data_IF_716420119279
#
_entry.id   IF_716420119279
#
_cell.length_a   1.000
_cell.length_b   1.000
_cell.length_c   1.000
_cell.angle_alpha   90.00
_cell.angle_beta   90.00
_cell.angle_gamma   90.00
#
_symmetry.space_group_name_H-M   'P 1'
#
loop_
_entity.id
_entity.type
_entity.pdbx_description
1 polymer ?
#
# COMPACT_ATOMS: atom_id res chain seq x y z
N UNK A 1 23.03 -1.60 -19.84
CA UNK A 1 23.80 -1.03 -18.86
C UNK A 1 22.24 -1.52 -17.63
N UNK A 2 22.82 -2.71 -17.18
CA UNK A 2 22.24 -3.45 -16.40
C UNK A 2 22.35 -2.85 -15.11
N UNK A 3 21.46 -1.81 -14.63
CA UNK A 3 21.08 -1.39 -13.73
C UNK A 3 20.94 -2.35 -12.20
N UNK A 4 21.58 -2.42 -11.63
CA UNK A 4 21.68 -3.55 -10.19
C UNK A 4 21.54 -2.78 -9.31
N UNK A 5 19.98 -2.29 -9.20
CA UNK A 5 19.49 -1.72 -7.59
C UNK A 5 19.48 -3.08 -6.87
N UNK A 6 20.52 -3.68 -6.67
CA UNK A 6 20.61 -4.71 -5.52
C UNK A 6 21.36 -3.64 -4.43
N UNK A 7 19.86 -3.21 -3.89
CA UNK A 7 20.83 -2.44 -2.33
C UNK A 7 20.50 -3.66 -1.21
N UNK A 8 21.70 -4.05 -0.80
CA UNK A 8 21.39 -5.17 0.42
C UNK A 8 20.79 -4.56 1.37
N UNK A 9 19.45 -4.96 1.63
CA UNK A 9 18.64 -4.27 2.25
C UNK A 9 18.93 -5.26 3.45
N UNK A 10 19.70 -6.59 3.48
CA UNK A 10 19.58 -7.73 4.28
C UNK A 10 20.40 -7.38 5.49
N UNK A 11 20.87 -6.52 6.13
CA UNK A 11 21.84 -6.14 6.93
C UNK A 11 21.20 -5.53 8.43
N UNK A 12 20.08 -5.42 9.18
CA UNK A 12 19.96 -4.92 10.17
C UNK A 12 18.25 -5.00 11.19
N UNK A 13 17.58 -6.01 9.95
CA UNK A 13 16.59 -6.69 10.58
C UNK A 13 15.69 -7.27 11.80
N UNK A 14 15.21 -7.32 12.74
CA UNK A 14 14.48 -8.32 13.50
C UNK A 14 14.39 -9.76 12.92
N UNK A 15 13.22 -10.17 13.06
CA UNK A 15 13.23 -11.54 12.61
C UNK A 15 12.34 -11.88 11.32
N UNK A 16 13.31 -12.78 10.43
CA UNK A 16 12.61 -12.43 8.89
C UNK A 16 11.34 -12.11 8.66
N UNK A 17 10.29 -11.43 8.33
CA UNK A 17 9.44 -11.11 7.97
C UNK A 17 8.84 -11.90 6.53
N UNK A 18 7.63 -13.16 7.02
CA UNK A 18 7.53 -13.45 5.32
C UNK A 18 6.64 -12.48 5.03
N UNK A 19 6.41 -12.58 3.29
CA UNK A 19 6.24 -11.88 2.06
C UNK A 19 4.98 -12.39 1.68
N UNK A 20 3.85 -12.75 1.64
CA UNK A 20 2.89 -13.18 0.89
C UNK A 20 1.66 -12.52 0.42
N UNK A 21 1.65 -13.26 -1.12
CA UNK A 21 -0.35 -12.92 -0.94
C UNK A 21 -1.03 -12.96 -0.15
N UNK A 22 -2.37 -11.64 -0.15
CA UNK A 22 -3.09 -11.77 0.13
C UNK A 22 -4.15 -12.89 0.61
N UNK A 23 -4.90 -13.55 1.67
CA UNK A 23 -5.88 -14.76 1.78
C UNK A 23 -7.25 -14.37 2.14
N UNK A 24 -7.82 -14.38 1.93
CA UNK A 24 -9.61 -14.03 2.57
C UNK A 24 -9.72 -14.08 4.38
N UNK A 25 -9.41 -14.97 4.60
CA UNK A 25 -8.82 -14.87 6.09
C UNK A 25 -7.66 -14.08 6.72
N UNK A 26 -6.95 -13.45 6.16
CA UNK A 26 -6.47 -12.47 6.20
C UNK A 26 -7.31 -10.85 6.87
N UNK A 27 -8.73 -10.58 6.54
CA UNK A 27 -9.34 -9.23 6.75
C UNK A 27 -8.90 -8.78 7.81
N UNK A 28 -9.03 -9.64 8.95
CA UNK A 28 -9.22 -9.43 10.23
C UNK A 28 -7.97 -8.85 11.17
N UNK A 29 -6.83 -9.18 10.32
CA UNK A 29 -5.90 -9.12 10.54
C UNK A 29 -5.00 -7.61 9.90
N UNK A 30 -5.81 -7.42 9.10
CA UNK A 30 -5.31 -6.02 8.09
C UNK A 30 -6.52 -5.15 8.55
N UNK A 31 -7.70 -5.41 8.89
CA UNK A 31 -8.64 -4.27 9.90
C UNK A 31 -7.71 -3.81 10.83
N UNK A 32 -7.29 -4.71 11.91
CA UNK A 32 -6.45 -4.49 13.14
C UNK A 32 -4.99 -3.88 13.06
N UNK A 33 -4.51 -4.17 12.24
CA UNK A 33 -3.12 -3.35 11.21
C UNK A 33 -3.28 -1.78 11.18
N UNK A 34 -4.60 -1.19 10.06
CA UNK A 34 -5.06 -0.30 9.69
C UNK A 34 -5.05 0.58 10.67
N UNK A 35 -5.94 -0.25 12.09
CA UNK A 35 -6.69 0.35 13.08
C UNK A 35 -5.35 1.15 13.88
N UNK A 36 -4.74 -0.17 14.45
CA UNK A 36 -2.95 -0.03 15.45
C UNK A 36 -2.56 1.59 14.61
N UNK A 37 -2.38 1.58 13.56
CA UNK A 37 -1.38 2.44 12.68
C UNK A 37 -2.68 3.75 12.84
N UNK A 38 -4.03 3.66 12.67
CA UNK A 38 -4.98 4.89 12.56
C UNK A 38 -4.46 5.20 14.11
N UNK A 39 -4.31 5.00 15.00
CA UNK A 39 -4.68 5.05 16.48
C UNK A 39 -3.26 6.02 16.84
N UNK A 40 -2.02 5.08 16.80
CA UNK A 40 -0.80 5.65 17.13
C UNK A 40 -0.36 6.62 16.38
N UNK A 41 -1.00 6.81 14.71
CA UNK A 41 -0.80 8.32 13.88
C UNK A 41 -2.03 9.75 13.93
N UNK A 42 -3.26 9.13 15.44
CA UNK A 42 -4.03 9.73 15.62
C UNK A 42 -4.88 10.47 14.68
N UNK A 43 -5.31 9.50 13.23
CA UNK A 43 -6.00 9.81 12.63
C UNK A 43 -7.60 9.46 12.82
N UNK A 44 -8.38 10.11 12.51
CA UNK A 44 -9.53 10.28 13.18
C UNK A 44 -10.74 8.92 12.70
N UNK A 45 -9.83 8.50 11.26
CA UNK A 45 -10.83 7.15 10.37
C UNK A 45 -9.96 6.00 10.70
N UNK A 46 -11.16 5.24 11.30
CA UNK A 46 -10.36 4.08 11.54
C UNK A 46 -10.92 2.93 10.38
N UNK A 47 -11.17 1.60 10.06
CA UNK A 47 -11.77 0.64 9.67
C UNK A 47 -12.28 -0.19 9.61
N UNK A 48 -13.22 -0.81 9.56
CA UNK A 48 -13.81 -1.87 10.12
C UNK A 48 -14.00 -3.49 8.78
N UNK A 49 -13.80 -4.55 9.26
CA UNK A 49 -14.14 -5.79 8.71
C UNK A 49 -14.64 -6.22 7.48
N UNK A 50 -15.71 -5.16 7.70
CA UNK A 50 -16.93 -4.85 6.46
C UNK A 50 -16.98 -3.86 5.76
N UNK A 51 -15.86 -3.01 6.10
CA UNK A 51 -15.81 -1.56 4.90
C UNK A 51 -14.19 -2.79 4.14
N UNK A 52 -13.43 -3.46 4.78
CA UNK A 52 -12.65 -4.03 3.87
C UNK A 52 -12.71 -4.89 3.15
N UNK A 53 -14.17 -5.81 3.22
CA UNK A 53 -14.91 -6.74 2.48
C UNK A 53 -15.33 -5.69 1.08
N UNK A 54 -15.66 -4.90 1.39
CA UNK A 54 -16.35 -3.84 0.38
C UNK A 54 -15.71 -3.25 -0.67
N UNK A 55 -14.77 -2.51 0.21
CA UNK A 55 -13.58 -2.43 -0.79
C UNK A 55 -12.86 -2.96 -0.74
N UNK A 56 -12.71 -4.17 -0.98
CA UNK A 56 -11.90 -5.43 -1.95
C UNK A 56 -13.32 -6.33 -2.54
N UNK A 57 -14.04 -6.17 -2.24
CA UNK A 57 -15.38 -6.43 -3.73
C UNK A 57 -16.08 -5.42 -4.37
N UNK A 58 -14.81 -4.32 -4.52
CA UNK A 58 -15.51 -3.37 -5.88
C UNK A 58 -14.86 -4.22 -7.10
N UNK A 59 -16.16 -3.92 -7.99
CA UNK A 59 -15.58 -3.97 -9.30
C UNK A 59 -13.78 -3.61 -9.52
N UNK A 60 -13.08 -4.68 -10.81
CA UNK A 60 -11.90 -4.45 -10.64
C UNK A 60 -10.41 -4.72 -9.98
N UNK A 61 -11.28 -5.04 -8.83
CA UNK A 61 -10.80 -5.24 -7.48
C UNK A 61 -10.04 -7.15 -7.26
N UNK A 62 -8.90 -7.32 -7.31
CA UNK A 62 -8.64 -8.36 -7.28
C UNK A 62 -7.21 -9.04 -6.32
N UNK A 63 -8.16 -8.55 -4.73
CA UNK A 63 -7.10 -8.76 -3.94
C UNK A 63 -5.97 -10.06 -3.70
N UNK A 64 -6.38 -10.85 -3.82
CA UNK A 64 -5.73 -12.34 -4.39
C UNK A 64 -4.33 -11.81 -5.51
N UNK A 65 -4.16 -10.92 -6.00
CA UNK A 65 -2.92 -10.66 -7.09
C UNK A 65 -2.79 -8.85 -6.25
N UNK A 66 -3.69 -8.06 -6.04
CA UNK A 66 -3.10 -7.06 -5.83
C UNK A 66 -2.90 -6.78 -4.28
N UNK A 67 -3.27 -7.61 -3.78
CA UNK A 67 -2.63 -7.34 -2.35
C UNK A 67 -1.54 -8.42 -1.44
N UNK A 68 -0.44 -8.00 -0.99
CA UNK A 68 0.65 -8.54 0.00
C UNK A 68 0.42 -8.29 1.27
N UNK A 69 0.90 -9.17 1.90
CA UNK A 69 0.97 -8.95 3.73
C UNK A 69 2.56 -9.37 3.85
N UNK A 70 2.48 -8.91 4.69
CA UNK A 70 4.36 -8.96 5.75
C UNK A 70 3.88 -9.80 7.29
N UNK A 71 4.07 -10.73 7.51
CA UNK A 71 4.29 -11.54 8.57
C UNK A 71 5.11 -11.79 9.25
N UNK A 72 5.19 -11.49 10.74
CA UNK A 72 6.22 -11.93 11.81
C UNK A 72 6.33 -13.40 11.89
N UNK A 73 7.84 -13.98 11.61
CA UNK A 73 8.21 -15.63 12.37
C UNK A 73 7.51 -14.99 13.94
N UNK A 74 7.20 -16.03 14.41
CA UNK A 74 6.84 -16.06 15.60
C UNK A 74 6.05 -17.71 16.03
N UNK A 75 6.95 -19.07 16.45
CA UNK A 75 6.48 -19.94 16.98
C UNK A 75 4.98 -19.60 18.06
N UNK A 76 4.66 -18.84 18.41
CA UNK A 76 3.53 -19.12 19.53
C UNK A 76 2.77 -17.86 19.72
N UNK A 77 2.50 -16.32 18.46
CA UNK A 77 1.76 -15.81 18.00
C UNK A 77 1.37 -16.42 16.66
N UNK A 78 -0.31 -16.47 17.05
CA UNK A 78 -0.93 -16.19 15.78
C UNK A 78 -0.77 -15.44 15.14
N UNK A 79 -0.77 -15.76 13.53
CA UNK A 79 0.75 -14.80 12.46
C UNK A 79 -0.06 -13.34 12.57
N UNK A 80 0.62 -12.42 13.02
CA UNK A 80 -0.08 -11.30 13.00
C UNK A 80 0.44 -10.53 11.83
N UNK A 81 -0.25 -9.92 11.38
CA UNK A 81 0.58 -8.98 9.84
C UNK A 81 0.81 -8.39 10.35
N UNK A 82 2.06 -7.46 10.15
CA UNK A 82 2.62 -6.56 10.63
C UNK A 82 3.05 -5.51 9.52
N UNK A 83 2.53 -5.85 7.76
CA UNK A 83 2.54 -5.12 6.84
C UNK A 83 1.84 -5.80 5.69
N UNK A 84 0.94 -4.14 5.54
CA UNK A 84 0.65 -4.93 4.15
C UNK A 84 0.67 -3.91 2.62
N UNK A 85 0.35 -4.21 1.68
CA UNK A 85 0.80 -3.10 0.30
C UNK A 85 -0.28 -3.83 -0.76
N UNK A 86 -1.05 -2.68 -0.95
CA UNK A 86 -2.11 -2.61 -2.95
C UNK A 86 -1.16 -2.00 -3.78
N UNK A 87 -1.51 -2.74 -4.88
CA UNK A 87 -1.48 -1.87 -6.05
C UNK A 87 -3.06 -2.13 -7.03
N UNK A 88 -3.43 -1.45 -7.18
CA UNK A 88 -4.64 -1.40 -8.19
C UNK A 88 -4.32 -0.43 -9.40
N UNK A 89 -4.76 -0.89 -10.21
CA UNK A 89 -4.46 -0.36 -12.04
C UNK A 89 -5.70 0.40 -12.46
N UNK A 90 -5.68 1.38 -13.25
CA UNK A 90 -6.55 2.03 -14.03
C UNK A 90 -6.04 2.15 -15.26
N UNK A 91 -6.38 2.12 -16.68
CA UNK A 91 -6.32 2.23 -17.86
C UNK A 91 -7.22 3.35 -18.32
N UNK A 92 -6.56 4.31 -18.57
CA UNK A 92 -7.54 5.26 -19.50
C UNK A 92 -7.45 5.54 -20.72
N UNK A 93 -8.50 4.29 -21.45
CA UNK A 93 -8.14 4.76 -23.12
C UNK A 93 -8.03 5.98 -23.53
N UNK A 94 -8.93 6.69 -23.20
CA UNK A 94 -9.11 8.21 -23.77
C UNK A 94 -7.50 8.91 -23.70
N UNK A 95 -7.10 8.80 -22.69
CA UNK A 95 -5.48 9.43 -22.59
C UNK A 95 -4.64 8.08 -23.32
N UNK A 96 -4.63 7.23 -23.34
CA UNK A 96 -3.67 6.57 -23.68
C UNK A 96 -2.93 5.56 -22.34
N UNK A 97 -3.45 6.48 -21.18
CA UNK A 97 -2.35 6.37 -19.79
C UNK A 97 -3.03 5.18 -18.89
N UNK A 98 -2.05 4.17 -18.73
CA UNK A 98 -1.92 3.48 -17.12
C UNK A 98 -1.61 3.78 -16.06
N UNK A 99 -2.46 4.08 -14.83
CA UNK A 99 -2.09 4.61 -13.61
C UNK A 99 -2.30 3.21 -12.95
N UNK A 100 -1.01 3.18 -11.90
CA UNK A 100 -0.81 2.22 -10.73
C UNK A 100 -0.83 3.36 -9.92
N UNK A 101 -1.59 2.11 -8.78
CA UNK A 101 -1.87 3.47 -7.22
C UNK A 101 -1.41 1.86 -6.39
N UNK A 102 -0.11 2.60 -5.85
CA UNK A 102 0.17 2.07 -4.28
C UNK A 102 -0.29 2.24 -2.89
N UNK A 103 -0.46 1.87 -2.25
CA UNK A 103 -0.73 1.99 -1.39
C UNK A 103 0.26 0.59 0.23
N UNK A 104 0.98 1.57 1.32
CA UNK A 104 1.64 0.45 1.81
C UNK A 104 1.59 1.14 3.04
N UNK A 105 1.43 0.10 4.13
CA UNK A 105 0.96 0.56 5.74
C UNK A 105 2.07 -0.30 6.52
N UNK A 106 2.59 -0.19 7.43
CA UNK A 106 3.41 -0.87 8.56
C UNK A 106 3.25 -0.73 9.26
N UNK A 107 3.26 -1.50 10.53
CA UNK A 107 2.88 -1.62 11.82
C UNK A 107 4.11 -0.33 12.51
N UNK A 108 3.84 0.07 13.47
CA UNK A 108 4.78 1.09 13.98
C UNK A 108 5.95 0.91 14.31
N UNK A 109 5.74 -0.34 15.24
CA UNK A 109 7.10 -1.33 15.57
C UNK A 109 8.05 -1.78 14.63
N UNK A 110 7.50 -2.10 12.92
CA UNK A 110 8.46 -2.69 12.15
C UNK A 110 9.01 -1.42 11.02
N UNK A 111 8.92 -0.01 11.49
CA UNK A 111 9.17 1.27 10.68
C UNK A 111 10.38 1.32 10.36
N UNK A 112 11.21 0.94 11.38
CA UNK A 112 13.02 1.06 11.47
C UNK A 112 13.56 -0.36 10.86
N UNK A 113 12.97 -0.86 10.47
CA UNK A 113 13.33 -2.61 10.02
C UNK A 113 12.88 -2.65 8.22
N UNK A 114 13.11 -1.53 7.82
CA UNK A 114 12.76 -1.34 6.19
C UNK A 114 11.65 -1.93 5.31
N UNK A 115 10.59 -2.63 6.03
CA UNK A 115 9.64 -3.11 5.71
C UNK A 115 8.87 -2.45 4.75
N UNK A 116 8.51 -1.40 4.78
CA UNK A 116 8.03 -0.33 3.78
C UNK A 116 8.53 -0.25 2.46
N UNK A 117 9.63 -0.34 2.43
CA UNK A 117 11.07 -0.41 1.22
C UNK A 117 10.53 -1.75 0.53
N UNK A 118 10.93 -2.72 1.39
CA UNK A 118 10.77 -4.04 0.70
C UNK A 118 9.49 -4.31 0.02
N UNK A 119 7.93 -4.10 1.27
CA UNK A 119 6.50 -3.78 0.67
C UNK A 119 6.79 -2.96 -0.80
N UNK A 120 7.36 -2.45 -1.05
CA UNK A 120 7.19 -1.26 -1.96
C UNK A 120 8.10 -2.09 -3.42
N UNK A 121 9.11 -2.63 -3.55
CA UNK A 121 9.81 -3.32 -3.79
C UNK A 121 9.04 -4.33 -4.83
N UNK A 122 8.62 -4.75 -3.75
CA UNK A 122 7.21 -6.21 -4.42
C UNK A 122 5.53 -5.77 -5.03
N UNK A 123 6.17 -4.64 -4.62
CA UNK A 123 4.44 -4.11 -5.43
C UNK A 123 5.15 -3.83 -7.14
N UNK A 124 6.40 -2.64 -7.06
CA UNK A 124 6.47 -3.02 -7.95
C UNK A 124 7.15 -3.94 -9.30
N UNK A 125 7.50 -4.98 -8.65
CA UNK A 125 7.84 -6.43 -9.37
C UNK A 125 6.17 -6.76 -9.71
N UNK A 126 5.23 -6.44 -8.95
CA UNK A 126 3.96 -6.95 -9.78
C UNK A 126 3.09 -6.08 -10.61
N UNK A 127 3.37 -4.68 -10.83
CA UNK A 127 3.19 -3.57 -11.48
C UNK A 127 4.41 -4.15 -13.25
N UNK A 128 5.74 -4.83 -13.21
CA UNK A 128 6.57 -4.83 -13.95
C UNK A 128 5.84 -6.05 -14.53
N UNK A 129 5.57 -6.99 -13.61
CA UNK A 129 5.15 -8.56 -14.02
C UNK A 129 3.30 -8.15 -14.86
N UNK A 130 2.88 -7.16 -14.34
CA UNK A 130 1.60 -7.05 -15.14
C UNK A 130 1.92 -6.81 -16.55
N UNK A 131 2.36 -5.64 -16.63
CA UNK A 131 2.98 -4.87 -18.00
C UNK A 131 3.87 -5.58 -19.10
N UNK A 132 4.23 -7.11 -18.51
CA UNK A 132 4.43 -8.36 -19.37
C UNK A 132 4.00 -8.98 -20.15
N UNK A 133 2.56 -8.90 -19.54
CA UNK A 133 1.35 -9.71 -20.04
C UNK A 133 0.95 -9.70 -21.43
N UNK A 134 0.34 -10.49 -22.29
CA UNK A 134 -0.20 -10.84 -23.16
C UNK A 134 -1.37 -9.50 -22.93
N UNK A 135 -2.05 -10.29 -21.98
CA UNK A 135 -3.32 -9.50 -22.07
C UNK A 135 -3.62 -8.62 -21.51
N UNK A 136 -2.35 -7.73 -21.16
CA UNK A 136 -2.31 -6.54 -20.78
C UNK A 136 -2.49 -5.27 -21.63
N UNK A 137 -3.45 -4.59 -21.81
CA UNK A 137 -3.25 -3.93 -22.88
C UNK A 137 -2.52 -3.04 -23.23
N UNK A 138 -1.38 -2.04 -23.97
CA UNK A 138 -0.40 -1.54 -24.20
C UNK A 138 -0.84 -0.01 -23.89
N UNK A 139 -0.30 0.61 -23.50
CA UNK A 139 -0.68 2.03 -22.60
C UNK A 139 0.59 2.81 -23.35
N UNK A 140 0.43 4.03 -24.14
CA UNK A 140 1.45 5.20 -24.38
C UNK A 140 2.37 5.54 -23.09
N UNK A 141 1.41 5.74 -22.29
CA UNK A 141 2.80 6.44 -20.66
C UNK A 141 1.92 5.44 -19.61
N UNK A 142 2.75 4.69 -18.40
CA UNK A 142 2.66 3.95 -17.35
C UNK A 142 2.74 5.04 -16.01
N UNK A 143 1.99 5.55 -15.22
CA UNK A 143 2.36 6.82 -13.90
C UNK A 143 1.70 5.36 -12.75
N UNK A 144 3.02 5.54 -11.77
CA UNK A 144 2.95 5.13 -10.53
C UNK A 144 2.21 6.47 -9.72
N UNK A 145 1.17 5.94 -9.00
CA UNK A 145 0.51 7.46 -7.71
C UNK A 145 0.79 6.70 -6.35
N UNK A 146 0.72 7.14 -5.20
CA UNK A 146 1.05 6.73 -4.35
C UNK A 146 0.70 8.91 -3.59
N UNK A 147 0.00 8.18 -2.51
CA UNK A 147 -0.62 9.21 -1.75
C UNK A 147 0.14 9.23 -0.24
N UNK A 148 1.03 10.10 0.63
CA UNK A 148 1.39 9.98 1.72
C UNK A 148 0.45 11.34 2.50
N UNK A 149 0.39 11.07 3.67
CA UNK A 149 -0.20 12.54 4.54
C UNK A 149 1.08 13.11 4.89
N UNK A 150 0.94 14.60 5.17
CA UNK A 150 2.54 15.11 5.41
C UNK A 150 3.13 14.75 6.55
N UNK A 151 1.95 14.64 7.75
CA UNK A 151 2.19 13.91 9.06
C UNK A 151 2.97 12.59 9.01
N UNK A 152 2.82 11.95 8.04
CA UNK A 152 3.78 10.43 7.59
C UNK A 152 4.82 10.37 6.70
N UNK A 153 5.69 11.14 7.64
CA UNK A 153 7.45 11.37 6.77
C UNK A 153 7.82 9.81 6.24
N UNK A 154 7.44 8.86 7.31
CA UNK A 154 8.34 7.52 7.02
C UNK A 154 7.75 7.08 5.81
N UNK A 155 6.38 6.72 5.19
CA UNK A 155 6.27 6.53 4.00
C UNK A 155 6.22 7.70 2.72
N UNK A 156 6.27 8.72 3.14
CA UNK A 156 7.11 9.14 2.29
C UNK A 156 8.37 8.99 1.65
N UNK A 157 9.07 8.83 2.63
CA UNK A 157 10.68 8.76 2.64
C UNK A 157 10.65 7.49 1.59
N UNK A 158 9.54 6.48 2.13
CA UNK A 158 10.10 5.13 1.51
C UNK A 158 9.33 5.22 -0.05
N UNK A 159 8.44 6.04 -0.44
CA UNK A 159 8.18 6.53 -1.36
C UNK A 159 9.32 7.18 -2.64
N UNK A 160 9.86 8.02 -2.22
CA UNK A 160 11.16 9.10 -2.07
C UNK A 160 12.07 7.66 -2.93
N UNK A 161 12.35 6.99 -1.94
CA UNK A 161 13.44 6.08 -2.17
C UNK A 161 13.65 4.85 -3.04
N UNK A 162 12.02 4.58 -3.88
CA UNK A 162 11.88 3.82 -4.96
C UNK A 162 11.71 4.99 -6.18
N UNK A 163 11.90 5.86 -6.30
CA UNK A 163 12.15 7.12 -7.25
C UNK A 163 10.66 7.93 -7.51
N UNK A 164 9.71 7.64 -6.56
CA UNK A 164 8.81 9.03 -6.56
C UNK A 164 8.62 10.01 -6.20
N UNK A 165 8.27 11.31 -7.01
CA UNK A 165 8.06 12.46 -6.48
C UNK A 165 7.23 13.29 -6.21
N UNK A 166 6.99 13.77 -5.36
CA UNK A 166 5.66 14.72 -4.89
C UNK A 166 5.32 15.35 -5.92
N UNK A 167 4.43 15.30 -6.58
CA UNK A 167 3.86 15.89 -7.64
C UNK A 167 3.02 16.93 -7.09
N UNK A 168 1.34 16.80 -6.37
CA UNK A 168 0.63 17.33 -5.86
C UNK A 168 0.67 17.53 -4.54
N UNK A 169 -0.01 18.53 -3.80
CA UNK A 169 -0.71 18.94 -2.15
C UNK A 169 -1.91 18.68 -2.75
N UNK A 170 -3.14 18.18 -1.57
CA UNK A 170 -4.49 18.22 -1.53
C UNK A 170 -4.67 18.47 -0.42
N UNK A 171 -5.96 19.09 0.44
CA UNK A 171 -7.09 18.84 1.95
C UNK A 171 -7.79 18.20 1.95
N UNK A 172 -7.74 17.51 2.59
CA UNK A 172 -9.22 16.58 2.76
C UNK A 172 -10.11 17.81 3.50
N UNK A 173 -11.42 18.23 3.31
CA UNK A 173 -12.36 19.06 4.15
C UNK A 173 -13.41 18.67 4.71
N UNK A 174 -13.19 18.87 6.17
CA UNK A 174 -14.49 18.00 6.43
C UNK A 174 -15.05 19.58 6.90
N UNK A 175 -16.55 19.04 7.05
CA UNK A 175 -17.67 19.67 7.73
C UNK A 175 -18.29 18.95 8.19
N UNK A 176 -19.02 19.39 9.71
CA UNK A 176 -20.16 18.65 10.46
C UNK A 176 -21.33 18.96 9.34
N UNK A 177 -22.13 18.29 8.89
CA UNK A 177 -23.55 17.91 8.39
C UNK A 177 -24.87 18.75 9.50
N UNK A 178 -24.21 18.41 11.12
CA UNK A 178 -25.44 19.09 11.28
C UNK A 178 -25.19 20.77 11.80
N UNK A 179 -24.54 21.87 10.89
CA UNK A 179 -24.12 23.06 11.08
C UNK A 179 -25.08 23.71 9.97
N UNK A 180 -25.83 24.78 9.90
CA UNK A 180 -26.80 24.93 8.60
C UNK A 180 -25.61 25.28 7.92
N UNK A 181 -25.70 25.91 6.49
CA UNK A 181 -24.88 26.43 5.51
C UNK A 181 -25.54 28.32 5.39
N UNK A 182 -24.78 28.98 6.35
CA UNK A 182 -24.65 30.40 6.00
C UNK A 182 -24.98 30.47 4.61
N UNK A 183 -25.94 31.68 4.23
CA UNK A 183 -26.74 31.80 3.46
C UNK A 183 -25.94 32.75 3.02
#
# INVERSE_FOLDING_TARGET
MTSTFATDWSAQAGEPSTIRLYKEGDIPSIAALVNTIANTTGQAKTTSEEELVRDFGQPFSYPERQVIVAETAGENKAESIVGYARVVDFYDESADQRLYQLWVRVHPAMEKDGLAGLLLARLLEMVRDNERKPETAHAGEVLLVAGARQADIASGQAFEAVGLKAVRYGWIMTRSLSEPIAE
#
